data_IF_872428883493
#
_entry.id   IF_872428883493
#
_cell.length_a   1.000
_cell.length_b   1.000
_cell.length_c   1.000
_cell.angle_alpha   90.00
_cell.angle_beta   90.00
_cell.angle_gamma   90.00
#
_symmetry.space_group_name_H-M   'P 1'
#
loop_
_entity.id
_entity.type
_entity.pdbx_description
1 polymer ?
#
# COMPACT_ATOMS: atom_id res chain seq x y z
N UNK A 1 7.78 2.26 -0.03
CA UNK A 1 6.98 3.53 0.92
C UNK A 1 6.26 4.10 -0.31
N UNK A 2 5.35 5.03 -0.69
CA UNK A 2 4.88 5.75 -2.02
C UNK A 2 5.73 6.70 -2.41
N UNK A 3 6.21 7.90 -1.75
CA UNK A 3 7.31 8.60 -2.10
C UNK A 3 8.38 8.23 -2.61
N UNK A 4 8.54 8.63 -3.55
CA UNK A 4 9.76 8.18 -4.85
C UNK A 4 10.93 9.45 -5.04
N UNK A 5 10.56 10.33 -4.04
CA UNK A 5 11.55 11.37 -3.65
C UNK A 5 12.91 11.08 -4.03
N UNK A 6 13.59 9.96 -3.69
CA UNK A 6 14.85 9.58 -3.69
C UNK A 6 15.92 10.38 -3.00
N UNK A 7 15.55 11.27 -2.38
CA UNK A 7 16.99 12.65 -2.13
C UNK A 7 17.29 13.24 -3.71
N UNK A 8 16.72 13.21 -4.61
CA UNK A 8 17.04 13.22 -6.05
C UNK A 8 17.44 14.72 -5.94
N UNK A 9 18.21 15.42 -6.64
CA UNK A 9 18.55 16.62 -7.10
C UNK A 9 17.37 17.29 -7.85
N UNK A 10 16.32 16.84 -8.32
CA UNK A 10 15.06 17.36 -8.33
C UNK A 10 13.93 16.50 -7.52
N UNK A 11 13.36 16.91 -6.85
CA UNK A 11 12.33 16.66 -5.81
C UNK A 11 11.11 15.57 -6.11
N UNK A 12 10.43 14.84 -5.42
CA UNK A 12 8.95 14.67 -5.98
C UNK A 12 8.14 15.17 -6.37
N UNK A 13 7.85 16.78 -6.18
CA UNK A 13 7.36 17.70 -6.73
C UNK A 13 7.68 18.41 -7.64
N UNK A 14 8.67 18.30 -8.43
CA UNK A 14 9.54 18.57 -9.42
C UNK A 14 10.14 20.03 -9.04
N UNK A 15 10.61 20.03 -7.96
CA UNK A 15 11.45 21.31 -6.72
C UNK A 15 12.66 21.03 -7.06
N UNK A 16 13.70 22.32 -7.35
CA UNK A 16 14.91 22.17 -7.29
C UNK A 16 15.75 22.47 -5.77
N UNK A 17 16.22 21.14 -5.59
CA UNK A 17 16.48 20.81 -4.09
C UNK A 17 18.31 21.50 -4.03
N UNK A 18 18.62 21.82 -2.94
CA UNK A 18 20.30 22.67 -2.88
C UNK A 18 20.90 21.53 -3.45
N UNK A 19 21.48 20.09 -3.47
CA UNK A 19 21.74 18.90 -5.04
C UNK A 19 21.43 19.33 -5.96
N UNK A 20 20.13 19.80 -6.41
CA UNK A 20 20.37 20.48 -7.75
C UNK A 20 21.24 21.80 -8.63
N UNK A 21 21.28 22.74 -7.39
CA UNK A 21 22.13 23.79 -7.38
C UNK A 21 23.64 23.27 -7.54
N UNK A 22 23.96 22.64 -6.71
CA UNK A 22 25.61 21.94 -6.59
C UNK A 22 25.80 20.95 -7.96
N UNK A 23 25.32 20.17 -8.34
CA UNK A 23 25.36 19.56 -9.71
C UNK A 23 25.37 20.69 -11.06
N UNK A 24 23.97 21.39 -11.00
CA UNK A 24 23.85 22.26 -12.17
C UNK A 24 25.17 23.57 -12.41
N UNK A 25 25.67 23.77 -10.68
CA UNK A 25 26.86 24.57 -10.75
C UNK A 25 27.84 23.39 -11.32
N UNK A 26 28.12 22.43 -11.06
CA UNK A 26 29.78 21.66 -11.40
C UNK A 26 29.40 21.59 -12.60
N UNK A 27 28.25 21.24 -13.31
CA UNK A 27 28.08 21.09 -15.08
C UNK A 27 28.76 21.89 -15.85
N UNK A 28 28.17 23.21 -15.03
CA UNK A 28 28.77 24.43 -16.14
C UNK A 28 30.12 24.44 -16.63
N UNK A 29 31.35 23.35 -15.65
CA UNK A 29 32.45 23.57 -16.18
C UNK A 29 32.50 23.00 -17.49
N UNK A 30 31.64 21.68 -17.76
CA UNK A 30 31.80 20.93 -18.60
C UNK A 30 30.96 21.43 -20.18
N UNK A 31 30.63 22.11 -19.85
CA UNK A 31 30.16 23.06 -21.19
C UNK A 31 30.45 23.76 -22.17
N UNK A 32 31.85 23.75 -22.30
CA UNK A 32 32.65 24.40 -24.08
C UNK A 32 32.06 25.21 -24.16
N UNK A 33 31.69 26.08 -23.59
CA UNK A 33 31.20 27.68 -24.08
C UNK A 33 29.47 27.89 -24.33
N UNK A 34 29.03 26.64 -24.28
CA UNK A 34 27.24 26.58 -24.34
C UNK A 34 27.03 27.30 -23.04
N UNK A 35 25.84 27.71 -22.77
CA UNK A 35 24.81 28.14 -21.60
C UNK A 35 24.27 27.27 -21.26
N UNK A 36 23.38 26.78 -19.87
CA UNK A 36 22.57 26.06 -19.35
C UNK A 36 21.32 26.37 -19.69
N UNK A 37 19.81 25.74 -20.54
CA UNK A 37 18.61 26.06 -20.49
C UNK A 37 18.26 26.94 -19.10
N UNK A 38 17.25 28.24 -19.31
CA UNK A 38 17.25 28.64 -18.03
C UNK A 38 15.77 27.93 -17.06
N UNK A 39 16.06 27.03 -15.72
CA UNK A 39 15.11 26.62 -15.16
C UNK A 39 13.75 27.15 -14.90
N UNK A 40 12.91 26.41 -15.20
CA UNK A 40 11.44 26.10 -14.80
C UNK A 40 10.79 26.90 -13.88
N UNK A 41 10.00 28.19 -14.52
CA UNK A 41 9.04 28.62 -12.87
C UNK A 41 8.40 26.82 -12.32
N UNK A 42 8.27 27.63 -11.15
CA UNK A 42 8.56 26.44 -9.86
C UNK A 42 6.37 26.39 -9.66
N UNK A 43 6.04 25.03 -9.57
CA UNK A 43 4.86 25.38 -8.92
C UNK A 43 4.64 25.69 -7.89
N UNK A 44 3.53 26.31 -7.35
CA UNK A 44 3.29 26.72 -5.91
C UNK A 44 2.31 25.94 -5.48
N UNK A 45 3.06 25.62 -4.13
CA UNK A 45 1.95 24.51 -3.75
C UNK A 45 0.77 25.50 -2.56
N UNK A 46 -0.68 24.89 -2.98
CA UNK A 46 -1.40 25.56 -2.04
C UNK A 46 -1.40 24.80 -0.91
N UNK A 47 -2.49 25.13 0.34
CA UNK A 47 -2.89 24.38 1.54
C UNK A 47 -4.75 24.56 0.89
N UNK A 48 -4.88 23.06 1.36
CA UNK A 48 -6.36 22.76 1.63
C UNK A 48 -6.73 22.50 2.35
N UNK A 49 -8.02 23.94 2.89
CA UNK A 49 -8.48 23.62 4.27
C UNK A 49 -8.99 22.17 4.61
N UNK A 50 -8.98 22.31 6.13
CA UNK A 50 -9.94 20.73 6.95
C UNK A 50 -10.84 20.34 6.27
N UNK A 51 -11.51 19.61 5.34
CA UNK A 51 -13.24 19.14 5.48
C UNK A 51 -13.32 17.77 6.03
N UNK A 52 -14.43 17.48 5.91
CA UNK A 52 -15.18 16.20 6.58
C UNK A 52 -15.64 15.46 5.40
N UNK A 53 -14.84 14.05 5.64
CA UNK A 53 -16.16 12.84 5.02
C UNK A 53 -17.46 12.78 5.62
N UNK A 54 -18.42 12.92 4.53
CA UNK A 54 -19.88 12.61 5.37
C UNK A 54 -20.06 11.27 4.95
N UNK A 55 -19.70 10.70 3.70
CA UNK A 55 -20.28 9.75 3.21
C UNK A 55 -19.16 8.13 3.55
N UNK A 56 -19.64 7.02 3.52
CA UNK A 56 -19.56 5.97 4.05
C UNK A 56 -19.86 4.79 3.38
N UNK A 57 -19.21 3.71 2.68
CA UNK A 57 -19.43 2.39 1.99
C UNK A 57 -18.63 1.21 2.89
N UNK A 58 -19.20 0.11 3.78
CA UNK A 58 -18.09 -0.28 4.49
C UNK A 58 -18.31 -1.61 3.21
N UNK A 59 -16.82 -2.29 3.40
CA UNK A 59 -15.95 -3.11 1.96
C UNK A 59 -17.17 -4.18 2.41
N UNK A 60 -17.63 -4.74 3.30
CA UNK A 60 -18.20 -6.10 3.60
C UNK A 60 -19.58 -6.16 3.14
N UNK A 61 -20.19 -4.72 3.11
CA UNK A 61 -21.26 -5.06 2.47
C UNK A 61 -21.49 -4.01 1.14
N UNK A 62 -20.62 -3.91 0.65
CA UNK A 62 -19.97 -3.60 -0.85
C UNK A 62 -19.27 -5.07 -1.71
N UNK A 63 -19.72 -6.14 -1.90
CA UNK A 63 -18.34 -7.11 -2.13
C UNK A 63 -19.00 -7.28 -3.56
N UNK A 64 -18.37 -7.37 -4.38
CA UNK A 64 -18.43 -8.35 -5.72
C UNK A 64 -19.09 -9.30 -5.72
N UNK A 65 -19.39 -10.24 -6.70
CA UNK A 65 -19.51 -11.81 -6.64
C UNK A 65 -18.46 -12.46 -6.45
N UNK A 66 -18.82 -13.17 -5.39
CA UNK A 66 -17.48 -13.84 -4.91
C UNK A 66 -17.66 -15.26 -6.32
N UNK A 67 -15.66 -15.99 -6.60
CA UNK A 67 -15.55 -16.96 -6.81
C UNK A 67 -15.79 -18.14 -5.88
N UNK A 68 -16.04 -19.56 -6.10
CA UNK A 68 -16.39 -20.15 -5.33
C UNK A 68 -15.21 -21.41 -5.65
N UNK A 69 -13.81 -21.87 -4.90
CA UNK A 69 -13.20 -23.07 -4.48
C UNK A 69 -12.91 -23.68 -3.19
N UNK A 70 -12.81 -24.73 -3.72
CA UNK A 70 -12.13 -25.61 -2.31
C UNK A 70 -10.92 -25.52 -2.10
N UNK A 71 -9.68 -25.99 -3.15
CA UNK A 71 -8.38 -24.94 -2.27
C UNK A 71 -8.60 -23.84 -2.56
N UNK A 72 -7.54 -23.02 -1.72
CA UNK A 72 -6.76 -21.55 -1.75
C UNK A 72 -6.11 -21.84 -2.84
N UNK A 73 -6.32 -20.45 -3.50
CA UNK A 73 -5.63 -20.10 -4.84
C UNK A 73 -5.05 -18.41 -4.45
N UNK A 74 -4.10 -17.88 -5.15
CA UNK A 74 -3.32 -16.80 -4.83
C UNK A 74 -4.05 -15.84 -6.01
N UNK A 75 -4.55 -14.49 -5.95
CA UNK A 75 -5.13 -13.31 -6.35
C UNK A 75 -4.75 -13.51 -8.12
N UNK A 76 -3.50 -13.81 -8.58
CA UNK A 76 -3.36 -14.08 -9.87
C UNK A 76 -3.67 -15.24 -10.38
N UNK A 77 -4.15 -16.63 -9.94
CA UNK A 77 -4.84 -17.53 -10.44
C UNK A 77 -6.48 -17.02 -10.54
N UNK A 78 -6.62 -15.92 -9.65
CA UNK A 78 -8.63 -15.25 -9.89
C UNK A 78 -8.21 -14.42 -10.85
N UNK A 79 -7.26 -14.26 -11.77
CA UNK A 79 -7.15 -13.27 -12.86
C UNK A 79 -7.15 -11.39 -12.14
N UNK A 80 -6.38 -11.31 -10.76
CA UNK A 80 -6.56 -9.93 -10.32
C UNK A 80 -4.86 -10.08 -9.73
N UNK A 81 -4.44 -8.89 -10.61
CA UNK A 81 -3.25 -8.37 -10.62
C UNK A 81 -2.29 -7.39 -9.15
N UNK A 82 -3.65 -6.42 -8.58
CA UNK A 82 -3.41 -5.63 -7.81
C UNK A 82 -4.20 -5.69 -6.73
N UNK A 83 -4.69 -4.85 -4.99
CA UNK A 83 -5.33 -4.35 -4.07
C UNK A 83 -5.17 -5.86 -3.29
N UNK A 84 -6.72 -5.75 -2.96
CA UNK A 84 -6.79 -6.59 -1.76
C UNK A 84 -7.60 -7.51 -1.96
N UNK A 85 -7.90 -9.37 -1.64
CA UNK A 85 -8.82 -10.49 -2.04
C UNK A 85 -9.02 -10.69 -0.66
N UNK A 86 -10.46 -10.92 -0.71
CA UNK A 86 -11.40 -11.48 0.60
C UNK A 86 -11.53 -13.08 0.28
N UNK A 87 -10.94 -14.19 1.27
CA UNK A 87 -11.32 -15.90 1.27
C UNK A 87 -12.29 -15.20 2.72
N UNK A 88 -13.23 -16.03 2.02
CA UNK A 88 -14.21 -16.19 3.25
C UNK A 88 -14.80 -18.17 3.04
N UNK A 89 -14.82 -18.08 4.14
CA UNK A 89 -15.67 -19.66 4.76
C UNK A 89 -16.31 -19.93 6.02
N UNK A 90 -16.56 -21.11 6.10
CA UNK A 90 -17.52 -21.58 7.05
C UNK A 90 -16.76 -22.38 8.02
N UNK A 91 -16.72 -22.42 9.20
CA UNK A 91 -16.28 -23.38 10.34
C UNK A 91 -17.00 -24.14 10.92
N UNK A 92 -16.68 -25.41 11.24
CA UNK A 92 -17.58 -26.38 12.00
C UNK A 92 -17.61 -25.44 13.64
N UNK A 93 -18.13 -25.92 14.57
CA UNK A 93 -18.25 -25.78 15.98
C UNK A 93 -16.65 -25.94 16.77
N UNK A 94 -16.16 -25.01 16.78
CA UNK A 94 -15.08 -25.12 17.79
C UNK A 94 -14.94 -25.16 19.25
N UNK A 95 -15.17 -26.02 19.77
CA UNK A 95 -15.44 -25.90 21.46
C UNK A 95 -13.95 -25.52 22.23
N UNK A 96 -12.81 -25.22 21.69
CA UNK A 96 -11.96 -25.18 22.45
C UNK A 96 -11.10 -24.21 21.62
N UNK A 97 -10.58 -22.97 22.36
CA UNK A 97 -9.44 -22.62 21.97
C UNK A 97 -8.23 -22.87 20.76
N UNK A 98 -8.20 -21.92 19.77
CA UNK A 98 -7.30 -23.16 18.65
C UNK A 98 -6.54 -21.99 18.05
N UNK A 99 -5.60 -22.42 17.30
CA UNK A 99 -4.83 -21.17 16.38
C UNK A 99 -4.92 -21.39 14.53
N UNK A 100 -5.62 -20.44 14.66
CA UNK A 100 -5.89 -20.36 13.20
C UNK A 100 -4.41 -19.86 12.39
N UNK A 101 -3.80 -20.81 11.67
CA UNK A 101 -2.45 -20.64 10.66
C UNK A 101 -2.46 -20.75 9.27
N UNK A 102 -2.41 -19.30 8.80
CA UNK A 102 -1.80 -19.00 7.46
C UNK A 102 -0.61 -19.29 7.04
N UNK A 103 -0.57 -19.96 6.05
CA UNK A 103 0.81 -20.51 5.62
C UNK A 103 1.30 -19.10 4.25
N UNK A 104 1.67 -18.12 5.19
CA UNK A 104 2.08 -16.88 4.45
C UNK A 104 1.02 -16.08 3.95
N UNK A 105 0.56 -14.89 4.34
CA UNK A 105 -0.32 -13.82 4.18
C UNK A 105 0.48 -12.71 3.08
N UNK A 106 0.22 -12.66 1.81
CA UNK A 106 1.28 -11.78 1.03
C UNK A 106 0.25 -10.91 0.82
N UNK A 107 0.31 -9.54 1.34
CA UNK A 107 1.46 -9.16 2.23
C UNK A 107 1.15 -8.75 3.97
N UNK A 108 -0.10 -8.02 3.81
CA UNK A 108 -0.98 -7.98 5.09
C UNK A 108 -2.31 -8.39 5.45
N UNK A 109 -3.02 -9.26 6.06
CA UNK A 109 -4.46 -10.04 6.44
C UNK A 109 -4.96 -9.16 7.42
N UNK A 110 -5.75 -9.14 7.77
CA UNK A 110 -7.13 -8.94 8.71
C UNK A 110 -7.83 -10.57 8.93
N UNK A 111 -8.19 -10.48 9.76
CA UNK A 111 -9.42 -11.88 10.08
C UNK A 111 -10.17 -11.43 10.90
N UNK A 112 -11.32 -11.56 11.06
CA UNK A 112 -12.64 -11.33 11.28
C UNK A 112 -13.75 -12.95 11.69
N UNK A 113 -13.90 -12.87 12.25
CA UNK A 113 -14.89 -13.81 12.80
C UNK A 113 -16.42 -13.21 13.39
N UNK A 114 -17.16 -13.92 12.24
CA UNK A 114 -18.86 -13.52 12.64
C UNK A 114 -18.92 -11.58 12.68
N UNK A 115 -17.74 -11.05 11.42
CA UNK A 115 -17.58 -9.44 11.37
C UNK A 115 -16.70 -8.67 12.53
N UNK A 116 -16.82 -9.66 13.44
CA UNK A 116 -15.81 -9.14 14.31
C UNK A 116 -14.36 -9.64 14.36
N UNK A 117 -13.26 -8.40 14.12
CA UNK A 117 -11.70 -8.23 14.24
C UNK A 117 -11.39 -9.02 15.15
N UNK A 118 -10.71 -10.25 14.60
CA UNK A 118 -9.87 -10.88 16.10
C UNK A 118 -8.40 -10.97 16.00
N UNK A 119 -7.87 -9.97 14.64
CA UNK A 119 -6.36 -9.93 14.69
C UNK A 119 -6.14 -10.11 12.77
N UNK A 120 -4.56 -9.56 13.44
CA UNK A 120 -3.70 -8.87 11.85
C UNK A 120 -2.93 -10.27 11.58
N UNK A 121 -2.10 -10.19 10.63
CA UNK A 121 -1.15 -10.82 10.60
C UNK A 121 -0.15 -10.04 9.26
N UNK A 122 1.03 -9.94 9.69
CA UNK A 122 1.98 -9.15 9.25
C UNK A 122 3.24 -9.84 8.21
N UNK A 123 3.47 -9.53 7.38
CA UNK A 123 4.42 -10.46 6.16
C UNK A 123 5.69 -9.65 6.99
N UNK A 124 6.24 -8.35 7.23
CA UNK A 124 6.95 -7.91 7.43
C UNK A 124 8.03 -8.36 8.77
N UNK A 125 6.95 -8.92 9.31
CA UNK A 125 7.13 -9.21 10.90
C UNK A 125 7.21 -11.11 11.23
N UNK A 126 6.86 -11.51 9.55
CA UNK A 126 6.85 -12.90 10.09
C UNK A 126 5.47 -13.77 10.63
N UNK A 127 4.95 -13.21 10.73
CA UNK A 127 3.05 -13.38 11.50
C UNK A 127 2.54 -14.44 10.85
N UNK A 128 2.41 -15.41 11.06
CA UNK A 128 1.85 -16.65 10.52
C UNK A 128 0.62 -17.10 11.42
N UNK A 129 0.22 -16.47 12.84
CA UNK A 129 -0.64 -17.37 13.63
C UNK A 129 -1.31 -16.49 14.11
N UNK A 130 -2.59 -16.95 14.50
CA UNK A 130 -3.53 -15.89 15.60
C UNK A 130 -4.26 -16.84 16.31
N UNK A 131 -4.25 -16.45 17.38
CA UNK A 131 -5.21 -17.32 18.59
C UNK A 131 -6.44 -17.27 17.97
N UNK A 132 -7.35 -17.94 18.01
CA UNK A 132 -8.72 -18.31 17.04
C UNK A 132 -9.69 -18.38 18.66
N UNK A 133 -10.44 -18.05 18.95
CA UNK A 133 -11.54 -17.54 20.23
C UNK A 133 -12.42 -18.84 19.80
N UNK A 134 -12.81 -19.64 21.03
CA UNK A 134 -13.90 -20.78 20.91
C UNK A 134 -15.11 -20.16 20.65
#
# INVERSE_FOLDING_TARGET
>A
VTSYDYDAPISESGQTTPKYWELRKTLTNYMYGEKQAKVPDLIKSISIPAFQFTEVAPLFDNLPTAKKDRNIRTMEEYDQGFGSILYRTTLPEIKTSSVLTINDAHDYAQVFLDGKYIGKLDRRNGEKTLLFPA
#
